data_IF_537473604941
#
_entry.id   IF_537473604941
#
_cell.length_a   1.000
_cell.length_b   1.000
_cell.length_c   1.000
_cell.angle_alpha   90.00
_cell.angle_beta   90.00
_cell.angle_gamma   90.00
#
_symmetry.space_group_name_H-M   'P 1'
#
loop_
_entity.id
_entity.type
_entity.pdbx_description
1 polymer ?
#
# COMPACT_ATOMS: atom_id res chain seq x y z
N UNK A 1 15.47 -17.24 -13.36
CA UNK A 1 14.17 -17.10 -13.88
C UNK A 1 13.40 -15.81 -13.31
N UNK A 2 13.99 -14.80 -13.87
CA UNK A 2 13.23 -13.34 -13.78
C UNK A 2 11.98 -13.20 -14.42
N UNK A 3 10.87 -13.24 -13.77
CA UNK A 3 9.46 -13.29 -13.60
C UNK A 3 9.45 -11.58 -14.21
N UNK A 4 9.48 -11.29 -15.04
CA UNK A 4 9.28 -9.99 -15.38
C UNK A 4 7.88 -9.71 -16.20
N UNK A 5 6.89 -9.57 -15.51
CA UNK A 5 5.38 -9.93 -15.85
C UNK A 5 5.68 -8.38 -15.47
N UNK A 6 5.82 -7.46 -16.83
CA UNK A 6 5.16 -6.13 -16.82
C UNK A 6 3.78 -6.17 -17.47
N UNK A 7 2.93 -6.48 -15.81
CA UNK A 7 1.40 -5.59 -16.08
C UNK A 7 1.68 -4.40 -16.31
N UNK A 8 1.07 -3.48 -16.90
CA UNK A 8 0.37 -2.37 -17.09
C UNK A 8 0.19 -1.41 -15.45
N UNK A 9 1.09 -0.81 -15.05
CA UNK A 9 1.22 0.04 -14.03
C UNK A 9 -0.01 0.37 -13.85
N UNK A 10 -0.86 0.70 -13.09
CA UNK A 10 -1.90 1.53 -13.14
C UNK A 10 -1.92 2.76 -12.98
N UNK A 11 -2.23 3.58 -14.56
CA UNK A 11 -1.83 5.16 -14.78
C UNK A 11 -2.59 5.70 -13.67
N UNK A 12 -4.44 5.62 -13.35
CA UNK A 12 -4.92 5.95 -12.47
C UNK A 12 -4.32 6.93 -10.77
N UNK A 13 -3.26 5.70 -10.85
CA UNK A 13 -2.80 6.03 -9.18
C UNK A 13 -1.21 6.59 -9.36
N UNK A 14 -0.97 7.18 -8.70
CA UNK A 14 0.82 7.73 -8.69
C UNK A 14 1.28 6.23 -8.00
N UNK A 15 2.79 6.12 -8.12
CA UNK A 15 3.62 5.26 -7.33
C UNK A 15 2.55 4.20 -6.92
N UNK A 16 2.21 3.27 -7.82
CA UNK A 16 1.60 2.29 -7.67
C UNK A 16 2.18 1.11 -7.36
N UNK A 17 1.60 0.71 -5.70
CA UNK A 17 2.07 -0.56 -5.24
C UNK A 17 1.24 -1.52 -4.82
N UNK A 18 1.62 -2.59 -4.58
CA UNK A 18 0.54 -3.73 -4.01
C UNK A 18 1.18 -3.57 -2.31
N UNK A 19 0.15 -4.24 -1.81
CA UNK A 19 0.05 -4.27 -0.21
C UNK A 19 0.78 -4.79 -0.23
N UNK A 20 1.65 -5.97 -0.77
CA UNK A 20 2.81 -6.85 0.02
C UNK A 20 3.85 -6.35 -0.35
N UNK A 21 3.62 -5.15 -1.30
CA UNK A 21 5.41 -4.38 -1.89
C UNK A 21 5.16 -3.27 -0.54
N UNK A 22 4.46 -2.75 -0.36
CA UNK A 22 4.08 -1.49 0.73
C UNK A 22 4.64 -2.33 1.57
N UNK A 23 4.31 -3.26 2.23
CA UNK A 23 4.26 -3.57 3.69
C UNK A 23 5.80 -4.44 3.67
N UNK A 24 6.40 -4.46 2.63
CA UNK A 24 8.00 -4.85 3.01
C UNK A 24 8.59 -3.74 2.50
N UNK A 25 7.98 -2.58 1.83
CA UNK A 25 9.08 -1.30 1.95
C UNK A 25 8.99 -0.50 3.17
N UNK A 26 7.74 -1.11 3.83
CA UNK A 26 7.48 -0.15 5.64
C UNK A 26 8.43 -0.91 6.09
N UNK A 27 8.97 -2.43 6.40
CA UNK A 27 9.27 -3.22 6.96
C UNK A 27 11.49 -2.97 6.81
N UNK A 28 11.57 -2.79 5.30
CA UNK A 28 12.90 -1.83 5.49
C UNK A 28 13.26 -0.65 5.97
N UNK A 29 12.19 0.46 6.35
CA UNK A 29 12.64 1.55 6.57
C UNK A 29 12.14 1.72 8.52
N UNK A 30 11.96 0.29 9.04
CA UNK A 30 11.94 0.21 10.22
C UNK A 30 10.35 0.31 10.91
N UNK A 31 9.02 0.47 10.06
CA UNK A 31 8.10 0.35 10.22
C UNK A 31 7.44 -0.97 9.82
N UNK A 32 7.35 -1.92 10.32
CA UNK A 32 7.04 -3.05 9.68
C UNK A 32 5.34 -3.52 10.43
N UNK A 33 4.61 -3.80 9.11
CA UNK A 33 3.15 -3.27 9.07
C UNK A 33 2.92 -5.15 8.53
N UNK A 34 1.61 -5.96 9.12
CA UNK A 34 1.19 -6.66 7.94
C UNK A 34 0.43 -6.24 7.17
N UNK A 35 0.54 -6.49 5.47
CA UNK A 35 0.26 -6.28 4.68
C UNK A 35 -1.73 -6.50 4.72
N UNK A 36 -1.87 -7.09 5.45
CA UNK A 36 -3.67 -7.38 6.13
C UNK A 36 -4.37 -6.11 6.74
N UNK A 37 -3.45 -6.08 7.53
CA UNK A 37 -3.30 -4.61 8.32
C UNK A 37 -3.11 -3.33 7.68
N UNK A 38 -2.66 -3.23 6.74
CA UNK A 38 -2.25 -2.03 5.94
C UNK A 38 -3.50 -1.83 5.06
N UNK A 39 -3.71 -3.09 4.56
CA UNK A 39 -5.23 -3.30 3.85
C UNK A 39 -6.58 -3.03 4.91
N UNK A 40 -6.79 -3.43 5.69
CA UNK A 40 -7.59 -2.93 6.41
C UNK A 40 -8.00 -1.23 6.67
N UNK A 41 -6.53 -0.48 6.92
CA UNK A 41 -6.52 0.96 7.38
C UNK A 41 -6.67 1.72 6.09
N UNK A 42 -5.96 1.59 5.04
CA UNK A 42 -6.72 2.15 3.75
C UNK A 42 -7.86 2.04 3.57
N UNK A 43 -8.50 0.60 3.57
CA UNK A 43 -10.05 0.26 3.15
C UNK A 43 -10.81 1.45 4.22
N UNK A 44 -10.13 1.62 5.65
CA UNK A 44 -11.30 2.12 6.37
C UNK A 44 -11.05 3.33 5.77
N UNK A 45 -10.47 4.10 5.10
CA UNK A 45 -10.44 5.25 4.41
C UNK A 45 -11.36 5.34 3.18
N UNK A 46 -12.01 6.34 2.83
CA UNK A 46 -12.67 6.67 1.58
C UNK A 46 -12.00 7.30 0.77
N UNK A 47 -11.32 8.45 0.78
CA UNK A 47 -10.21 9.24 0.11
C UNK A 47 -9.07 8.60 -0.78
N UNK A 48 -8.96 7.30 0.18
CA UNK A 48 -7.72 6.66 -0.81
C UNK A 48 -8.28 6.02 -1.89
N UNK A 49 -7.44 5.97 -3.11
CA UNK A 49 -8.22 4.70 -3.89
C UNK A 49 -7.04 3.59 -4.29
N UNK A 50 -7.68 2.51 -4.42
CA UNK A 50 -7.59 1.28 -4.78
C UNK A 50 -8.01 0.89 -6.09
N UNK A 51 -6.90 0.82 -7.26
CA UNK A 51 -7.02 0.07 -8.16
C UNK A 51 -7.02 -1.21 -8.43
N UNK A 52 -7.70 -2.04 -8.72
CA UNK A 52 -7.73 -3.48 -9.53
C UNK A 52 -7.12 -3.39 -10.56
N UNK A 53 -6.06 -4.71 -10.84
CA UNK A 53 -5.51 -4.43 -12.31
C UNK A 53 -5.62 -6.12 -12.27
N UNK A 54 -6.36 -6.94 -12.86
CA UNK A 54 -6.44 -8.32 -13.18
C UNK A 54 -6.98 -8.55 -11.82
N UNK A 55 -5.92 -9.64 -10.96
CA UNK A 55 -6.31 -9.96 -9.53
C UNK A 55 -5.78 -9.17 -8.43
N UNK A 56 -5.39 -8.30 -8.66
CA UNK A 56 -4.11 -7.80 -7.81
C UNK A 56 -4.49 -6.20 -7.71
N UNK A 57 -4.58 -5.71 -6.60
CA UNK A 57 -5.42 -4.22 -5.71
C UNK A 57 -3.71 -3.57 -5.71
N UNK A 58 -3.59 -2.75 -6.08
CA UNK A 58 -2.88 -1.58 -6.54
C UNK A 58 -3.24 -0.29 -5.13
N UNK A 59 -2.05 0.19 -5.00
CA UNK A 59 -2.35 1.47 -4.05
C UNK A 59 -1.38 2.52 -4.30
N UNK A 60 -1.21 4.13 -4.38
CA UNK A 60 -0.47 4.76 -4.25
C UNK A 60 0.46 4.41 -2.79
N UNK A 61 1.79 4.01 -3.01
CA UNK A 61 2.90 3.68 -1.70
C UNK A 61 2.98 5.06 -0.93
N UNK A 62 2.78 6.35 -1.42
CA UNK A 62 2.55 7.76 -0.29
C UNK A 62 1.51 7.41 0.22
N UNK A 63 0.15 7.16 -0.35
CA UNK A 63 -1.38 7.35 0.21
C UNK A 63 -1.43 6.39 1.61
N UNK A 64 -0.49 4.81 1.02
CA UNK A 64 -0.45 3.82 2.37
C UNK A 64 1.06 4.34 3.14
N UNK A 65 1.68 5.19 2.88
CA UNK A 65 2.11 5.27 4.18
C UNK A 65 1.68 6.54 4.86
N UNK A 66 1.18 7.57 4.17
CA UNK A 66 0.54 8.89 5.46
C UNK A 66 -0.57 7.89 5.85
N UNK A 67 -1.28 7.06 5.71
CA UNK A 67 -2.32 6.50 6.19
C UNK A 67 -1.43 5.53 7.28
N UNK A 68 -0.52 4.85 7.10
CA UNK A 68 0.50 4.45 8.49
C UNK A 68 0.68 5.20 9.33
N UNK A 69 1.26 6.42 8.88
CA UNK A 69 1.67 7.43 9.66
C UNK A 69 0.99 7.99 10.78
N UNK A 70 -0.66 8.53 10.16
CA UNK A 70 -1.59 8.71 11.15
C UNK A 70 -1.71 7.53 12.34
N UNK A 71 -1.91 6.21 11.73
CA UNK A 71 -2.74 5.44 12.34
C UNK A 71 -1.86 4.92 13.54
N UNK A 72 -0.10 5.35 13.56
CA UNK A 72 0.76 4.77 14.59
C UNK A 72 0.49 5.98 15.87
N UNK A 73 0.32 7.52 15.02
CA UNK A 73 0.57 8.67 15.91
C UNK A 73 -0.78 8.53 16.91
N UNK A 74 -1.67 8.39 15.94
CA UNK A 74 -3.38 7.74 16.98
C UNK A 74 -3.21 6.56 18.21
N UNK A 75 -1.92 6.02 17.70
CA UNK A 75 -1.59 5.09 18.90
C UNK A 75 -0.64 5.80 20.21
N UNK A 76 0.08 6.59 19.32
CA UNK A 76 0.46 7.16 20.87
C UNK A 76 0.04 8.01 21.63
N UNK A 77 -1.24 8.51 21.11
CA UNK A 77 -1.92 8.95 22.47
C UNK A 77 -2.89 8.88 23.41
#
# INVERSE_FOLDING_TARGET
MAVTSYSPLPEAIPDPVTFKEASAMFAETGHPIHANTLVRQVRARKDIPVVRVGRTDYVSYSDALDVHAEWVRAADD
#
